data_IF_279783625719
#
_entry.id   IF_279783625719
#
_cell.length_a   1.000
_cell.length_b   1.000
_cell.length_c   1.000
_cell.angle_alpha   90.00
_cell.angle_beta   90.00
_cell.angle_gamma   90.00
#
_symmetry.space_group_name_H-M   'P 1'
#
loop_
_entity.id
_entity.type
_entity.pdbx_description
1 polymer ?
#
# COMPACT_ATOMS: atom_id res chain seq x y z
N UNK A 1 -1.46 -12.85 8.40
CA UNK A 1 -0.83 -11.89 9.03
C UNK A 1 0.50 -11.94 8.61
N UNK A 2 0.86 -13.24 7.93
CA UNK A 2 2.30 -13.16 7.39
C UNK A 2 2.62 -12.62 5.83
N UNK A 3 1.31 -12.31 5.55
CA UNK A 3 1.76 -11.68 4.27
C UNK A 3 1.59 -10.21 4.74
N UNK A 4 0.80 -9.76 5.65
CA UNK A 4 1.12 -8.54 5.45
C UNK A 4 2.46 -7.88 6.59
N UNK A 5 2.90 -9.16 7.04
CA UNK A 5 4.42 -8.26 8.20
C UNK A 5 5.59 -8.71 6.85
N UNK A 6 5.06 -9.84 5.97
CA UNK A 6 5.97 -9.90 4.84
C UNK A 6 6.20 -8.34 3.73
N UNK A 7 4.75 -8.19 3.34
CA UNK A 7 4.82 -6.89 3.37
C UNK A 7 5.70 -5.44 3.60
N UNK A 8 5.14 -5.39 4.89
CA UNK A 8 5.91 -4.41 5.45
C UNK A 8 7.70 -4.44 5.51
N UNK A 9 8.06 -5.56 5.35
CA UNK A 9 9.40 -6.13 5.36
C UNK A 9 10.38 -5.33 3.78
N UNK A 10 9.05 -5.25 2.93
CA UNK A 10 9.64 -5.49 1.92
C UNK A 10 9.62 -3.55 1.49
N UNK A 11 9.17 -3.06 2.33
CA UNK A 11 8.77 -1.07 2.40
C UNK A 11 10.05 -0.93 2.40
N UNK A 12 11.00 -0.18 2.20
CA UNK A 12 11.65 1.50 2.65
C UNK A 12 11.15 2.14 3.71
N UNK A 13 11.98 2.58 4.62
CA UNK A 13 11.59 3.65 5.66
C UNK A 13 10.58 4.43 5.08
N UNK A 14 11.11 4.99 3.70
CA UNK A 14 10.41 6.36 3.24
C UNK A 14 9.20 5.67 2.42
N UNK A 15 9.09 4.60 1.79
CA UNK A 15 7.99 4.03 1.18
C UNK A 15 6.75 4.23 2.27
N UNK A 16 7.39 3.64 3.50
CA UNK A 16 6.51 2.82 4.79
C UNK A 16 5.86 4.52 5.14
N UNK A 17 6.38 5.21 5.39
CA UNK A 17 6.37 6.70 5.81
C UNK A 17 4.99 7.46 4.84
N UNK A 18 5.50 7.46 3.87
CA UNK A 18 4.15 7.89 2.61
C UNK A 18 2.97 7.18 3.18
N UNK A 19 3.22 5.60 2.90
CA UNK A 19 1.81 4.82 3.29
C UNK A 19 0.95 5.59 4.04
N UNK A 20 1.77 5.24 5.14
CA UNK A 20 1.21 5.63 6.64
C UNK A 20 0.42 7.56 6.51
N UNK A 21 1.38 8.07 6.52
CA UNK A 21 0.81 9.16 6.24
C UNK A 21 -0.68 9.48 5.12
N UNK A 22 -0.63 8.94 3.73
CA UNK A 22 -1.55 8.84 3.09
C UNK A 22 -2.75 8.06 3.39
N UNK A 23 -2.92 6.78 4.21
CA UNK A 23 -3.79 5.79 4.93
C UNK A 23 -4.00 6.07 5.66
N UNK A 24 -2.90 6.26 6.64
CA UNK A 24 -3.64 6.35 8.31
C UNK A 24 -3.92 8.18 8.58
N UNK A 25 -3.53 8.97 8.23
CA UNK A 25 -3.44 10.29 8.55
C UNK A 25 -4.11 10.98 7.34
N UNK A 26 -4.81 10.76 6.73
CA UNK A 26 -5.74 11.02 5.40
C UNK A 26 -5.05 12.14 4.40
N UNK A 27 -3.49 11.96 4.57
CA UNK A 27 -2.54 13.37 3.77
C UNK A 27 -2.35 13.08 2.46
N UNK A 28 -3.20 14.47 1.46
CA UNK A 28 -2.47 14.39 0.24
C UNK A 28 -1.41 14.40 -0.07
N UNK A 29 -0.75 14.07 -1.42
CA UNK A 29 0.29 13.64 -1.52
C UNK A 29 1.61 15.08 -1.29
N UNK A 30 0.77 16.34 -1.43
CA UNK A 30 1.15 17.43 -1.21
C UNK A 30 2.05 17.71 0.42
N UNK A 31 1.06 17.24 0.71
CA UNK A 31 1.37 17.60 2.60
C UNK A 31 2.17 16.24 2.98
N UNK A 32 1.87 15.11 2.23
CA UNK A 32 2.99 14.30 3.06
C UNK A 32 5.04 14.90 2.02
N UNK A 33 4.85 15.06 1.04
CA UNK A 33 6.14 15.84 0.72
C UNK A 33 7.03 17.06 1.81
N UNK A 34 5.63 17.61 2.26
CA UNK A 34 6.05 18.98 3.02
C UNK A 34 6.39 18.34 4.33
N UNK A 35 5.75 17.50 5.10
CA UNK A 35 5.86 17.05 6.15
C UNK A 35 7.13 16.26 5.81
N UNK A 36 7.31 15.42 5.00
CA UNK A 36 8.71 14.83 5.30
C UNK A 36 9.71 15.20 4.35
N UNK A 37 9.65 16.46 3.99
CA UNK A 37 10.54 17.38 3.40
C UNK A 37 11.28 17.25 2.11
N UNK A 38 10.66 16.60 1.18
CA UNK A 38 10.97 15.88 0.38
C UNK A 38 10.12 16.51 -1.25
N UNK A 39 10.91 16.28 -2.36
CA UNK A 39 10.34 16.97 -3.41
C UNK A 39 9.16 15.54 -3.59
N UNK A 40 7.99 17.00 -4.31
CA UNK A 40 6.78 16.16 -4.37
C UNK A 40 6.69 14.85 -5.71
N UNK A 41 7.89 14.81 -6.07
CA UNK A 41 8.11 13.75 -7.22
C UNK A 41 8.57 12.10 -6.66
N UNK A 42 9.45 12.91 -5.66
CA UNK A 42 10.16 11.90 -4.76
C UNK A 42 8.83 11.32 -3.93
N UNK A 43 8.41 11.67 -3.34
CA UNK A 43 7.02 11.72 -2.50
C UNK A 43 6.30 10.50 -3.28
N UNK A 44 5.97 10.93 -4.41
CA UNK A 44 4.99 9.92 -5.65
C UNK A 44 5.57 8.88 -6.00
N UNK A 45 6.77 9.07 -6.65
CA UNK A 45 7.87 7.83 -6.22
C UNK A 45 7.77 6.85 -5.28
N UNK A 46 7.64 7.24 -3.78
CA UNK A 46 7.81 6.28 -2.84
C UNK A 46 6.31 5.79 -2.67
N UNK A 47 5.29 6.49 -3.12
CA UNK A 47 3.76 5.82 -3.27
C UNK A 47 3.70 4.92 -4.07
N UNK A 48 4.27 5.32 -5.06
CA UNK A 48 3.79 4.10 -6.71
C UNK A 48 4.88 2.77 -6.29
N UNK A 49 6.07 3.07 -5.56
CA UNK A 49 7.03 2.05 -5.24
C UNK A 49 6.01 0.89 -4.38
N UNK A 50 5.94 1.74 -2.99
CA UNK A 50 5.26 1.16 -1.79
C UNK A 50 3.79 0.73 -2.28
N UNK A 51 3.02 0.73 -3.59
CA UNK A 51 2.22 0.34 -3.68
C UNK A 51 2.60 -0.87 -4.48
N UNK A 52 3.37 -1.19 -5.02
CA UNK A 52 3.98 -1.89 -5.88
C UNK A 52 4.62 -3.17 -4.95
N UNK A 53 5.24 -2.80 -4.16
CA UNK A 53 5.53 -3.82 -3.30
C UNK A 53 4.68 -4.50 -2.70
N UNK A 54 3.13 -3.95 -2.71
CA UNK A 54 2.49 -4.69 -1.44
C UNK A 54 1.57 -5.48 -2.67
N UNK A 55 1.24 -4.82 -3.71
CA UNK A 55 0.77 -5.43 -4.75
C UNK A 55 1.45 -7.05 -4.91
N UNK A 56 2.57 -7.09 -4.88
CA UNK A 56 3.50 -7.62 -5.45
C UNK A 56 3.13 -9.33 -4.70
N UNK A 57 2.76 -8.92 -3.07
CA UNK A 57 2.82 -9.94 -2.01
C UNK A 57 1.02 -9.98 -2.43
N UNK A 58 0.04 -9.63 -2.92
CA UNK A 58 -1.27 -9.81 -2.89
C UNK A 58 -1.01 -10.94 -3.98
N UNK A 59 -0.22 -10.75 -4.87
CA UNK A 59 0.00 -11.56 -5.97
C UNK A 59 0.85 -12.91 -5.76
N UNK A 60 1.36 -12.91 -4.63
CA UNK A 60 2.15 -14.16 -3.95
C UNK A 60 0.84 -15.09 -3.61
N UNK A 61 0.08 -14.78 -3.05
CA UNK A 61 -0.80 -15.27 -2.66
C UNK A 61 -2.82 -15.56 -3.83
N UNK A 62 -1.89 -16.62 -4.65
CA UNK A 62 -3.77 -16.90 -5.73
C UNK A 62 -4.58 -17.26 -5.40
N UNK A 63 -4.80 -17.65 -4.48
CA UNK A 63 -5.66 -18.42 -3.94
C UNK A 63 -6.59 -16.96 -3.10
N UNK A 64 -6.11 -16.66 -2.14
CA UNK A 64 -6.84 -15.55 -1.72
C UNK A 64 -7.43 -14.46 -2.61
N UNK A 65 -6.14 -14.40 -3.72
CA UNK A 65 -6.90 -13.34 -4.53
C UNK A 65 -7.98 -13.16 -5.58
N UNK A 66 -7.64 -14.83 -5.73
CA UNK A 66 -8.57 -15.51 -6.52
C UNK A 66 -10.32 -15.31 -5.63
N UNK A 67 -9.81 -15.88 -4.52
CA UNK A 67 -11.38 -15.68 -3.42
C UNK A 67 -12.01 -14.25 -3.59
N UNK A 68 -10.96 -13.72 -3.78
CA UNK A 68 -11.70 -11.87 -2.99
C UNK A 68 -12.34 -11.39 -4.44
N UNK A 69 -11.46 -11.95 -5.73
CA UNK A 69 -11.79 -11.40 -7.38
C UNK A 69 -13.50 -12.07 -7.15
N UNK A 70 -13.39 -13.33 -6.80
CA UNK A 70 -14.62 -13.66 -7.22
C UNK A 70 -15.80 -13.36 -6.34
N UNK A 71 -15.57 -13.21 -5.56
CA UNK A 71 -16.89 -12.33 -4.69
C UNK A 71 -17.24 -11.19 -5.02
N UNK A 72 -15.75 -10.58 -5.57
CA UNK A 72 -16.44 -9.01 -6.12
C UNK A 72 -17.13 -9.26 -7.10
N UNK A 73 -16.84 -9.97 -8.43
CA UNK A 73 -16.84 -10.03 -9.77
C UNK A 73 -16.85 -9.03 -10.25
N UNK A 74 -16.37 -7.71 -10.25
CA UNK A 74 -15.83 -6.93 -10.78
C UNK A 74 -14.46 -6.83 -10.81
N UNK A 75 -13.99 -6.83 -12.27
CA UNK A 75 -12.44 -6.58 -12.57
C UNK A 75 -11.61 -5.72 -11.87
N UNK A 76 -12.90 -4.84 -12.01
CA UNK A 76 -12.15 -3.46 -11.79
C UNK A 76 -12.35 -3.28 -10.03
N UNK A 77 -12.35 -3.98 -9.27
CA UNK A 77 -12.33 -4.15 -8.27
C UNK A 77 -10.86 -4.58 -7.59
N UNK A 78 -10.21 -4.66 -8.83
CA UNK A 78 -8.48 -5.06 -7.84
C UNK A 78 -7.98 -3.95 -7.41
N UNK A 79 -7.71 -2.52 -8.11
CA UNK A 79 -7.31 -1.69 -7.46
C UNK A 79 -8.28 -1.31 -5.80
N UNK A 80 -9.19 -1.68 -5.68
CA UNK A 80 -9.68 -1.56 -4.53
C UNK A 80 -9.23 -2.74 -3.53
N UNK A 81 -9.11 -3.51 -3.98
CA UNK A 81 -8.66 -4.86 -3.13
C UNK A 81 -6.85 -4.52 -2.49
N UNK A 82 -6.12 -3.72 -3.37
CA UNK A 82 -4.66 -3.25 -3.36
C UNK A 82 -4.60 -2.28 -2.25
N UNK A 83 -6.04 -1.13 -2.55
CA UNK A 83 -6.28 -0.38 -1.55
C UNK A 83 -6.28 -0.65 -0.25
N UNK A 84 -7.03 -1.86 -0.19
CA UNK A 84 -7.36 -2.54 1.28
C UNK A 84 -6.06 -3.14 2.22
N UNK A 85 -5.32 -4.13 1.03
CA UNK A 85 -4.59 -4.48 1.97
C UNK A 85 -3.17 -3.73 2.40
N UNK A 86 -3.31 -2.36 1.14
CA UNK A 86 -2.31 -1.41 1.91
C UNK A 86 -2.51 -0.72 3.59
N UNK A 87 -3.85 -0.69 3.39
CA UNK A 87 -4.37 -0.24 4.64
C UNK A 87 -4.18 -0.82 5.62
N UNK A 88 -4.28 -2.44 5.83
CA UNK A 88 -4.13 -3.32 6.67
C UNK A 88 -2.46 -2.88 7.21
N UNK A 89 -1.56 -2.98 6.05
CA UNK A 89 0.22 -3.09 6.01
C UNK A 89 0.37 -1.87 7.25
N UNK A 90 -0.79 -0.88 6.76
CA UNK A 90 -0.27 0.58 7.20
C UNK A 90 -0.32 0.50 8.95
N UNK A 91 -1.92 -0.20 9.02
CA UNK A 91 -2.70 -0.72 10.42
C UNK A 91 -1.85 -1.30 11.37
N UNK A 92 -0.54 -2.25 10.14
CA UNK A 92 -0.06 -3.01 11.03
C UNK A 92 1.41 -2.49 11.61
N UNK A 93 1.34 -1.30 11.27
CA UNK A 93 2.98 -1.02 11.11
C UNK A 93 3.18 -0.02 12.75
N UNK A 94 2.27 -0.05 13.21
CA UNK A 94 2.24 0.43 14.70
C UNK A 94 3.16 -0.33 15.51
#
# INVERSE_FOLDING_TARGET
>A
RLLVQAALKSLSAAQRAVLVLIYEHGMVLREVADVLQIPMGTAASHLARGKAAVAAYVELVPELEKSANKELTGSSQRPSEIETVIAEVVDNNE
#
